data_IF_655783386303
#
_entry.id   IF_655783386303
#
_cell.length_a   1.000
_cell.length_b   1.000
_cell.length_c   1.000
_cell.angle_alpha   90.00
_cell.angle_beta   90.00
_cell.angle_gamma   90.00
#
_symmetry.space_group_name_H-M   'P 1'
#
loop_
_entity.id
_entity.type
_entity.pdbx_description
1 polymer ?
#
# COMPACT_ATOMS: atom_id res chain seq x y z
N UNK A 1 -7.63 9.03 -21.87
CA UNK A 1 -7.33 10.38 -21.06
C UNK A 1 -7.90 10.29 -19.80
N UNK A 2 -7.41 10.39 -18.42
CA UNK A 2 -7.98 10.09 -17.28
C UNK A 2 -8.80 10.94 -16.47
N UNK A 3 -8.74 11.89 -16.91
CA UNK A 3 -9.87 13.31 -16.81
C UNK A 3 -11.32 13.02 -17.86
N UNK A 4 -11.15 12.00 -18.49
CA UNK A 4 -12.56 11.73 -19.32
C UNK A 4 -13.78 12.06 -18.76
N UNK A 5 -13.95 11.35 -17.78
CA UNK A 5 -15.44 11.58 -16.96
C UNK A 5 -15.18 11.11 -15.35
N UNK A 6 -15.72 11.01 -14.79
CA UNK A 6 -15.86 11.14 -13.09
C UNK A 6 -15.88 8.90 -13.15
N UNK A 7 -16.28 8.30 -14.16
CA UNK A 7 -16.07 6.78 -13.94
C UNK A 7 -14.80 6.33 -14.43
N UNK A 8 -13.91 6.98 -15.49
CA UNK A 8 -12.75 6.90 -15.91
C UNK A 8 -11.72 7.25 -14.58
N UNK A 9 -11.85 8.27 -13.63
CA UNK A 9 -11.44 8.77 -12.59
C UNK A 9 -11.60 7.28 -11.22
N UNK A 10 -13.17 7.04 -11.02
CA UNK A 10 -13.18 5.77 -10.07
C UNK A 10 -12.54 4.37 -10.80
N UNK A 11 -12.40 4.49 -11.85
CA UNK A 11 -11.65 3.41 -12.37
C UNK A 11 -12.65 2.85 -13.01
N UNK A 12 -14.56 2.82 -13.00
CA UNK A 12 -15.43 2.15 -13.30
C UNK A 12 -15.06 0.66 -14.91
N UNK A 13 -13.91 1.51 -15.67
CA UNK A 13 -13.27 0.67 -16.79
C UNK A 13 -12.18 -0.37 -16.11
N UNK A 14 -11.44 -0.63 -15.24
CA UNK A 14 -10.45 -1.64 -14.86
C UNK A 14 -11.38 -2.61 -13.83
N UNK A 15 -12.54 -2.32 -13.04
CA UNK A 15 -13.49 -3.48 -12.70
C UNK A 15 -14.75 -3.83 -12.91
N UNK A 16 -14.68 -4.69 -13.93
CA UNK A 16 -16.00 -5.10 -14.21
C UNK A 16 -16.34 -6.02 -13.26
N UNK A 17 -17.72 -5.69 -12.75
CA UNK A 17 -18.71 -6.58 -11.92
C UNK A 17 -18.80 -8.09 -12.04
N UNK A 18 -18.59 -8.74 -13.53
CA UNK A 18 -18.22 -9.96 -13.79
C UNK A 18 -16.73 -10.77 -13.04
N UNK A 19 -15.64 -9.97 -12.96
CA UNK A 19 -14.19 -9.87 -12.94
C UNK A 19 -14.12 -10.29 -11.41
N UNK A 20 -14.89 -10.18 -10.34
CA UNK A 20 -15.43 -10.30 -9.07
C UNK A 20 -16.43 -10.96 -8.79
N UNK A 21 -17.02 -11.90 -9.20
CA UNK A 21 -17.82 -13.21 -9.54
C UNK A 21 -17.14 -14.08 -8.45
N UNK A 22 -17.89 -14.23 -7.33
CA UNK A 22 -17.50 -15.82 -6.35
C UNK A 22 -18.22 -17.17 -7.10
N UNK A 23 -19.18 -17.24 -7.99
CA UNK A 23 -19.37 -18.16 -8.61
C UNK A 23 -18.71 -19.04 -9.89
N UNK A 24 -18.35 -17.93 -10.59
CA UNK A 24 -16.92 -18.79 -11.73
C UNK A 24 -15.76 -19.68 -10.91
N UNK A 25 -15.59 -19.09 -9.79
CA UNK A 25 -14.13 -19.24 -8.88
C UNK A 25 -14.58 -20.27 -8.29
N UNK A 26 -15.73 -20.83 -7.69
CA UNK A 26 -16.46 -21.99 -7.05
C UNK A 26 -16.75 -23.08 -7.98
N UNK A 27 -17.38 -22.37 -9.13
CA UNK A 27 -17.06 -23.97 -10.31
C UNK A 27 -16.19 -24.02 -10.69
N UNK A 28 -14.63 -23.29 -11.09
CA UNK A 28 -13.56 -23.61 -11.49
C UNK A 28 -12.86 -24.47 -10.10
N UNK A 29 -13.10 -24.24 -8.57
CA UNK A 29 -13.05 -24.72 -7.77
C UNK A 29 -13.13 -26.92 -7.79
N UNK A 30 -14.76 -26.63 -8.04
CA UNK A 30 -15.74 -27.84 -8.05
C UNK A 30 -14.35 -28.74 -9.37
N UNK A 31 -14.83 -27.91 -10.11
CA UNK A 31 -13.77 -28.85 -11.46
C UNK A 31 -12.46 -29.29 -10.79
N UNK A 32 -11.48 -28.35 -10.36
CA UNK A 32 -10.19 -29.10 -9.94
C UNK A 32 -10.76 -30.38 -9.15
N UNK A 33 -11.73 -30.07 -7.66
CA UNK A 33 -12.03 -30.97 -6.69
C UNK A 33 -12.03 -32.01 -7.30
N UNK A 34 -13.15 -32.37 -8.44
CA UNK A 34 -13.62 -33.72 -9.44
C UNK A 34 -12.57 -34.05 -9.63
N UNK A 35 -11.38 -33.38 -10.62
CA UNK A 35 -10.54 -33.99 -10.97
C UNK A 35 -9.20 -34.79 -10.06
N UNK A 36 -9.10 -34.28 -8.81
CA UNK A 36 -8.75 -35.16 -7.60
C UNK A 36 -9.23 -36.15 -7.06
N UNK A 37 -10.88 -36.68 -7.12
CA UNK A 37 -11.48 -37.35 -6.89
C UNK A 37 -11.02 -37.60 -5.71
N UNK A 38 -10.42 -38.90 -5.03
CA UNK A 38 -10.43 -39.16 -3.68
C UNK A 38 -9.81 -37.87 -3.34
N UNK A 39 -8.88 -37.71 -4.11
CA UNK A 39 -7.94 -36.51 -2.71
C UNK A 39 -8.39 -34.87 -3.55
N UNK A 40 -9.94 -34.85 -3.15
CA UNK A 40 -10.65 -33.67 -3.21
C UNK A 40 -10.15 -32.94 -2.15
N UNK A 41 -10.02 -33.54 -1.05
CA UNK A 41 -10.00 -33.02 0.22
C UNK A 41 -8.62 -32.11 0.36
N UNK A 42 -7.70 -31.69 -0.56
CA UNK A 42 -6.44 -31.54 -0.73
C UNK A 42 -6.88 -30.09 -1.00
N UNK A 43 -7.58 -29.77 -1.66
CA UNK A 43 -8.10 -28.35 -2.64
C UNK A 43 -8.51 -28.09 -1.55
N UNK A 44 -9.81 -28.52 -0.53
CA UNK A 44 -10.54 -28.40 0.67
C UNK A 44 -9.47 -27.71 1.24
N UNK A 45 -8.32 -28.63 1.66
CA UNK A 45 -7.42 -27.78 2.68
C UNK A 45 -6.89 -26.61 2.52
N UNK A 46 -6.28 -26.50 0.69
CA UNK A 46 -5.34 -25.44 -0.18
C UNK A 46 -6.32 -24.24 0.08
N UNK A 47 -7.81 -24.39 0.06
CA UNK A 47 -8.76 -23.21 0.03
C UNK A 47 -9.17 -23.34 1.55
N UNK A 48 -8.95 -23.53 2.75
CA UNK A 48 -8.97 -23.09 3.45
C UNK A 48 -7.93 -22.32 4.47
N UNK A 49 -6.41 -22.49 4.11
CA UNK A 49 -5.71 -22.18 4.51
C UNK A 49 -5.37 -20.85 3.55
N UNK A 50 -5.47 -20.67 2.26
CA UNK A 50 -5.82 -19.77 1.75
C UNK A 50 -5.95 -18.87 2.56
N UNK A 51 -7.81 -19.14 2.13
CA UNK A 51 -8.70 -17.73 2.57
C UNK A 51 -8.74 -17.63 4.27
N UNK A 52 -8.03 -18.30 5.41
CA UNK A 52 -7.48 -18.29 6.35
C UNK A 52 -6.51 -17.37 6.71
N UNK A 53 -5.71 -17.46 5.89
CA UNK A 53 -4.22 -16.52 5.64
C UNK A 53 -4.81 -15.09 5.15
N UNK A 54 -5.19 -14.88 4.02
CA UNK A 54 -5.96 -13.82 3.60
C UNK A 54 -6.72 -12.79 4.19
N UNK A 55 -7.91 -13.72 5.11
CA UNK A 55 -8.53 -12.57 6.01
C UNK A 55 -8.14 -11.96 6.63
N UNK A 56 -6.91 -12.05 7.55
CA UNK A 56 -5.96 -10.63 8.48
C UNK A 56 -5.70 -10.09 7.57
N UNK A 57 -5.94 -9.75 6.37
CA UNK A 57 -4.64 -9.03 5.77
C UNK A 57 -5.99 -8.00 4.78
N UNK A 58 -6.27 -6.92 5.90
CA UNK A 58 -6.94 -5.84 5.36
C UNK A 58 -6.26 -4.73 4.63
N UNK A 59 -6.55 -4.72 3.39
CA UNK A 59 -6.52 -3.70 2.75
C UNK A 59 -6.98 -2.12 3.30
N UNK A 60 -7.63 -1.87 4.10
CA UNK A 60 -7.76 -0.94 5.02
C UNK A 60 -7.40 -0.70 6.07
N UNK A 61 -6.66 -2.06 7.03
CA UNK A 61 -5.56 -2.00 8.20
C UNK A 61 -4.41 -1.26 7.36
N UNK A 62 -4.03 -1.90 6.29
CA UNK A 62 -2.75 -1.31 5.42
C UNK A 62 -2.77 0.04 5.34
N UNK A 63 -3.96 0.69 4.45
CA UNK A 63 -4.05 1.80 4.21
C UNK A 63 -4.02 2.90 5.62
N UNK A 64 -4.78 2.45 6.55
CA UNK A 64 -4.63 3.36 8.21
C UNK A 64 -3.35 2.96 8.69
N UNK A 65 -2.50 1.80 8.41
CA UNK A 65 -1.06 2.12 9.09
C UNK A 65 -0.24 3.05 8.26
N UNK A 66 -0.46 3.20 6.88
CA UNK A 66 0.07 4.11 6.31
C UNK A 66 -0.13 5.58 6.24
N UNK A 67 -0.96 5.47 6.48
CA UNK A 67 -1.73 6.86 7.05
C UNK A 67 -1.66 7.24 8.71
N UNK A 68 -1.23 6.23 9.60
CA UNK A 68 -0.66 6.71 11.30
C UNK A 68 1.05 7.04 11.07
N UNK A 69 1.12 6.02 10.05
CA UNK A 69 2.83 6.33 10.46
C UNK A 69 3.13 7.43 9.32
N UNK A 70 2.51 8.06 8.19
CA UNK A 70 3.08 9.49 7.77
C UNK A 70 2.28 10.81 8.84
N UNK A 71 1.44 10.54 9.58
CA UNK A 71 1.24 11.80 10.62
C UNK A 71 1.91 11.94 11.84
N UNK A 72 2.65 10.11 12.66
CA UNK A 72 3.42 10.55 13.44
C UNK A 72 4.81 11.14 12.75
N UNK A 73 5.29 10.67 11.39
CA UNK A 73 6.00 11.47 10.70
C UNK A 73 5.93 12.98 10.49
N UNK A 74 4.93 13.39 10.22
CA UNK A 74 4.54 14.96 10.38
C UNK A 74 4.85 15.57 11.92
N UNK A 75 4.37 14.66 12.66
CA UNK A 75 4.44 15.17 13.94
C UNK A 75 6.19 15.52 14.55
N UNK A 76 6.92 14.80 13.82
CA UNK A 76 8.19 14.55 14.17
C UNK A 76 9.04 15.50 13.64
N UNK A 77 8.16 15.96 12.15
CA UNK A 77 9.07 17.52 11.13
C UNK A 77 7.95 18.45 11.95
N UNK A 78 6.70 18.59 12.41
CA UNK A 78 6.63 19.74 13.24
C UNK A 78 7.58 19.92 14.49
N UNK A 79 8.11 18.92 15.50
CA UNK A 79 9.01 19.15 16.46
C UNK A 79 10.30 20.32 15.86
N UNK A 80 10.62 19.10 14.49
CA UNK A 80 11.97 19.56 14.20
C UNK A 80 12.10 20.94 13.43
N UNK A 81 10.88 21.92 13.28
CA UNK A 81 11.09 22.97 13.11
C UNK A 81 10.47 24.18 14.43
N UNK A 82 10.44 23.51 15.28
CA UNK A 82 10.48 24.09 16.65
C UNK A 82 11.81 23.72 17.65
N UNK A 83 12.36 22.72 17.44
CA UNK A 83 13.56 22.45 17.61
C UNK A 83 15.03 21.76 17.11
N UNK A 84 15.67 21.66 17.46
CA UNK A 84 16.70 20.85 16.09
C UNK A 84 16.39 19.27 16.10
N UNK A 85 16.54 18.74 15.30
CA UNK A 85 16.03 17.87 14.74
C UNK A 85 16.55 16.91 15.41
N UNK A 86 16.32 15.37 15.95
CA UNK A 86 16.92 14.25 16.02
C UNK A 86 16.81 13.13 15.11
N UNK A 87 16.10 13.38 13.96
CA UNK A 87 15.96 12.08 13.38
C UNK A 87 16.99 13.12 12.15
N UNK A 88 18.06 11.93 11.70
CA UNK A 88 19.11 12.16 11.21
C UNK A 88 19.00 12.71 9.52
N UNK A 89 17.59 12.27 8.86
CA UNK A 89 17.35 12.60 7.71
C UNK A 89 16.66 13.72 7.81
N UNK A 90 15.59 13.73 9.02
CA UNK A 90 14.85 15.13 8.93
C UNK A 90 15.86 16.28 9.12
N UNK A 91 16.92 16.24 9.52
CA UNK A 91 17.87 17.02 9.83
C UNK A 91 18.93 17.43 8.82
N UNK A 92 18.80 16.29 7.78
CA UNK A 92 19.73 16.66 6.62
C UNK A 92 18.87 17.45 5.62
N UNK A 93 17.75 16.87 5.08
CA UNK A 93 16.94 17.47 4.28
C UNK A 93 15.95 19.13 5.29
N UNK A 94 16.72 19.35 6.65
CA UNK A 94 15.89 20.57 6.85
C UNK A 94 17.11 21.56 6.66
N UNK A 95 18.65 21.03 6.94
CA UNK A 95 19.84 21.82 6.81
C UNK A 95 20.24 22.24 5.67
N UNK A 96 19.86 21.19 4.27
CA UNK A 96 19.54 21.28 2.61
C UNK A 96 18.90 22.55 2.64
N UNK A 97 17.49 22.87 3.49
CA UNK A 97 16.72 23.77 2.97
C UNK A 97 16.16 24.89 3.59
N UNK A 98 16.64 25.54 3.71
CA UNK A 98 16.97 26.47 5.00
C UNK A 98 16.19 27.40 4.84
N UNK A 99 15.76 27.93 3.66
CA UNK A 99 14.75 28.76 3.09
C UNK A 99 13.22 28.68 3.65
N UNK A 100 12.82 27.29 3.67
CA UNK A 100 11.96 26.36 4.77
C UNK A 100 11.76 28.10 6.30
N UNK A 101 12.59 28.12 6.69
CA UNK A 101 12.62 29.14 7.92
C UNK A 101 12.47 30.06 7.26
N UNK A 102 12.36 30.74 6.40
CA UNK A 102 11.99 32.25 5.97
C UNK A 102 9.78 32.53 5.90
N UNK A 103 9.44 30.90 6.45
CA UNK A 103 7.94 30.86 6.42
C UNK A 103 7.62 31.69 7.76
N UNK A 104 6.80 32.22 8.12
CA UNK A 104 6.42 32.82 9.81
C UNK A 104 5.48 31.45 10.22
N UNK A 105 4.30 30.92 9.35
CA UNK A 105 3.22 29.72 10.19
C UNK A 105 4.48 28.86 10.53
N UNK A 106 4.34 27.95 11.26
CA UNK A 106 4.69 26.99 11.45
C UNK A 106 4.34 25.93 11.11
N UNK A 107 3.11 25.71 10.85
CA UNK A 107 1.91 24.64 9.90
C UNK A 107 2.67 25.12 8.15
N UNK A 108 3.03 25.89 7.25
CA UNK A 108 4.02 25.66 6.53
C UNK A 108 4.56 24.90 6.44
N UNK A 109 5.81 25.21 7.54
CA UNK A 109 6.84 24.66 7.23
C UNK A 109 7.01 23.39 7.86
N UNK A 110 5.98 23.10 8.74
CA UNK A 110 6.06 21.73 8.56
C UNK A 110 5.62 20.85 7.48
N UNK A 111 4.64 21.17 6.80
CA UNK A 111 4.10 20.36 5.58
C UNK A 111 5.24 20.30 4.73
N UNK A 112 6.32 21.73 4.57
CA UNK A 112 7.19 21.81 3.45
C UNK A 112 8.43 20.65 3.59
N UNK A 113 8.84 20.69 4.87
CA UNK A 113 9.77 19.85 5.71
C UNK A 113 8.97 18.47 5.53
N UNK A 114 8.11 18.02 5.88
CA UNK A 114 7.64 16.33 5.40
C UNK A 114 7.35 16.23 3.87
N UNK A 115 7.16 17.06 2.90
CA UNK A 115 6.80 16.91 1.74
C UNK A 115 8.09 16.40 1.17
N UNK A 116 9.42 17.01 1.78
CA UNK A 116 11.17 17.15 0.94
C UNK A 116 11.54 15.77 1.97
N UNK A 117 11.10 15.80 3.18
CA UNK A 117 11.30 14.03 3.83
C UNK A 117 11.05 13.12 3.45
N UNK A 118 9.69 12.87 2.49
CA UNK A 118 8.83 11.61 2.83
C UNK A 118 9.59 10.53 1.96
N UNK A 119 9.92 11.17 0.65
CA UNK A 119 10.63 10.69 -0.47
C UNK A 119 12.51 9.39 0.07
N UNK A 120 13.19 10.44 0.75
CA UNK A 120 14.24 9.88 1.62
C UNK A 120 13.80 9.01 2.86
N UNK A 121 12.39 9.20 3.19
CA UNK A 121 12.00 7.84 4.12
C UNK A 121 11.26 7.15 3.33
N UNK A 122 10.87 6.83 2.82
CA UNK A 122 9.80 5.98 1.68
C UNK A 122 10.34 4.65 2.23
N UNK A 123 11.59 4.40 1.98
CA UNK A 123 11.95 2.94 2.08
C UNK A 123 12.22 2.21 2.78
N UNK A 124 12.34 3.32 4.12
CA UNK A 124 12.01 2.90 5.53
C UNK A 124 10.70 2.46 6.12
N UNK A 125 9.49 3.47 5.94
CA UNK A 125 8.66 2.75 5.95
C UNK A 125 8.21 2.08 5.28
N UNK A 126 8.25 1.74 3.93
CA UNK A 126 8.03 0.23 3.65
C UNK A 126 8.57 -1.00 3.75
N UNK A 127 10.00 -0.75 4.32
CA UNK A 127 11.06 -1.94 4.90
C UNK A 127 10.23 -2.53 6.38
N UNK A 128 9.86 -1.76 7.15
CA UNK A 128 9.26 -1.84 8.42
C UNK A 128 7.41 -2.18 8.16
N UNK A 129 7.14 -2.01 7.29
CA UNK A 129 5.61 -2.18 7.32
C UNK A 129 5.73 -3.67 6.33
N UNK A 130 7.08 -3.85 5.78
CA UNK A 130 7.05 -5.22 5.24
C UNK A 130 7.06 -6.85 6.02
N UNK A 131 8.05 -5.98 6.64
CA UNK A 131 8.27 -6.67 7.92
C UNK A 131 7.65 -7.19 8.96
N UNK A 132 6.96 -6.06 9.25
CA UNK A 132 5.85 -6.11 10.49
C UNK A 132 4.43 -7.61 9.75
N UNK A 133 4.46 -7.14 8.21
CA UNK A 133 3.12 -7.91 7.52
C UNK A 133 3.76 -9.02 7.42
N UNK A 134 4.63 -9.67 6.75
CA UNK A 134 5.29 -10.82 6.40
C UNK A 134 5.10 -11.72 7.71
N UNK A 135 5.70 -11.01 9.37
CA UNK A 135 5.38 -11.82 10.07
C UNK A 135 4.03 -11.89 10.95
N UNK A 136 2.88 -11.25 10.28
CA UNK A 136 1.66 -11.83 10.39
C UNK A 136 1.28 -12.65 9.97
N UNK A 137 1.67 -12.71 8.40
CA UNK A 137 1.32 -14.13 7.33
C UNK A 137 1.70 -15.23 7.72
N UNK A 138 3.27 -14.93 8.24
CA UNK A 138 3.82 -16.18 9.01
C UNK A 138 3.32 -16.87 10.49
N UNK A 139 2.47 -15.99 11.07
CA UNK A 139 1.57 -16.24 12.03
C UNK A 139 0.43 -17.52 11.53
N UNK A 140 -0.27 -17.19 10.61
CA UNK A 140 -1.32 -17.29 9.74
C UNK A 140 -1.34 -18.77 8.86
N UNK A 141 -0.33 -18.58 7.67
CA UNK A 141 0.16 -19.42 6.80
C UNK A 141 1.29 -19.88 6.94
N UNK A 142 1.23 -21.68 6.87
CA UNK A 142 2.21 -22.41 7.14
C UNK A 142 3.00 -22.68 5.90
N UNK A 143 3.71 -21.48 4.92
CA UNK A 143 4.28 -21.50 4.07
C UNK A 143 4.35 -22.74 3.33
N UNK A 144 5.43 -23.60 4.14
CA UNK A 144 6.40 -25.35 3.56
C UNK A 144 4.85 -26.01 3.52
N UNK A 145 3.79 -25.92 4.12
CA UNK A 145 2.63 -26.64 4.15
C UNK A 145 1.87 -26.81 2.73
N UNK A 146 1.50 -25.28 2.91
CA UNK A 146 0.39 -24.52 1.51
C UNK A 146 1.37 -24.90 0.64
N UNK A 147 3.00 -24.52 0.33
CA UNK A 147 3.46 -25.77 -1.17
C UNK A 147 3.09 -26.89 -1.10
N UNK A 148 3.77 -27.40 -0.36
CA UNK A 148 2.99 -28.86 -0.45
C UNK A 148 1.75 -29.36 -0.89
N UNK A 149 0.74 -28.70 -0.22
CA UNK A 149 -0.62 -28.78 -0.51
C UNK A 149 -0.67 -28.44 -2.23
N UNK A 150 -0.01 -27.18 -2.84
CA UNK A 150 -0.48 -26.58 -4.18
C UNK A 150 0.26 -28.10 -4.90
N UNK A 151 1.96 -27.99 -4.93
CA UNK A 151 2.70 -29.36 -5.14
C UNK A 151 2.02 -30.68 -5.72
N UNK A 152 1.03 -31.24 -4.58
CA UNK A 152 0.36 -32.11 -5.04
C UNK A 152 -0.99 -32.37 -5.63
N UNK A 153 -1.83 -30.88 -5.79
CA UNK A 153 -2.69 -30.40 -6.47
C UNK A 153 -2.25 -30.49 -8.37
N UNK A 154 -1.12 -29.89 -8.21
CA UNK A 154 -0.59 -29.39 -9.48
C UNK A 154 -0.23 -30.77 -10.10
N UNK A 155 0.30 -31.90 -9.37
CA UNK A 155 1.01 -32.73 -9.70
C UNK A 155 -0.01 -34.05 -10.55
N UNK A 156 -1.23 -33.54 -10.11
CA UNK A 156 -2.54 -34.42 -10.24
C UNK A 156 -3.18 -33.50 -11.50
N UNK A 157 -3.39 -32.21 -11.49
CA UNK A 157 -4.28 -31.60 -12.28
C UNK A 157 -3.68 -30.62 -13.73
N UNK A 158 -2.34 -30.79 -13.33
CA UNK A 158 -1.59 -29.49 -13.98
C UNK A 158 -1.05 -28.28 -13.44
N UNK A 159 0.30 -27.69 -13.78
CA UNK A 159 0.22 -26.54 -12.92
C UNK A 159 -0.01 -25.39 -13.77
N UNK A 160 -0.53 -24.99 -14.77
CA UNK A 160 -1.01 -24.35 -15.33
C UNK A 160 -2.25 -24.11 -14.90
N UNK A 161 -3.02 -25.01 -14.61
CA UNK A 161 -4.40 -25.35 -14.03
C UNK A 161 -4.65 -24.46 -12.54
N UNK A 162 -3.53 -25.08 -11.86
CA UNK A 162 -2.94 -24.05 -10.52
C UNK A 162 -2.67 -23.04 -10.44
N UNK A 163 -1.94 -22.46 -11.51
CA UNK A 163 -1.41 -21.43 -11.39
C UNK A 163 -2.46 -20.01 -12.05
N UNK A 164 -3.26 -20.30 -13.08
CA UNK A 164 -4.36 -19.94 -13.51
C UNK A 164 -5.59 -19.46 -12.31
N UNK A 165 -5.78 -20.88 -11.11
CA UNK A 165 -7.11 -20.49 -10.05
C UNK A 165 -6.29 -19.28 -9.41
N UNK A 166 -4.85 -19.63 -8.73
CA UNK A 166 -4.47 -19.10 -7.86
C UNK A 166 -4.04 -17.34 -8.42
N UNK A 167 -4.18 -16.88 -9.80
CA UNK A 167 -4.21 -15.81 -10.47
C UNK A 167 -6.06 -15.59 -10.14
N UNK A 168 -6.86 -15.98 -10.23
CA UNK A 168 -8.18 -16.03 -9.93
C UNK A 168 -8.32 -15.72 -8.38
N UNK A 169 -8.36 -16.53 -7.57
CA UNK A 169 -8.30 -16.47 -6.18
C UNK A 169 -7.65 -15.06 -5.72
N UNK A 170 -6.58 -14.63 -6.19
CA UNK A 170 -5.71 -13.67 -5.79
C UNK A 170 -6.61 -12.04 -5.79
N UNK A 171 -7.06 -11.95 -7.71
CA UNK A 171 -7.76 -11.22 -7.91
C UNK A 171 -9.22 -11.11 -7.27
N UNK A 172 -9.63 -12.38 -6.69
CA UNK A 172 -10.96 -12.23 -5.78
C UNK A 172 -10.93 -11.69 -4.58
N UNK A 173 -10.08 -11.97 -4.19
CA UNK A 173 -9.56 -11.65 -2.47
C UNK A 173 -8.68 -10.54 -2.30
N UNK A 174 -7.76 -10.62 -2.77
CA UNK A 174 -6.34 -9.54 -2.75
C UNK A 174 -7.03 -8.24 -3.99
N UNK A 175 -7.82 -7.92 -3.79
CA UNK A 175 -8.10 -6.80 -5.18
C UNK A 175 -6.90 -5.71 -5.29
N UNK A 176 -6.37 -5.09 -4.26
CA UNK A 176 -5.74 -4.19 -4.17
C UNK A 176 -4.47 -5.20 -3.53
N UNK A 177 -3.03 -4.93 -3.44
CA UNK A 177 -1.99 -5.59 -2.59
C UNK A 177 -1.84 -4.70 -1.30
N UNK A 178 -1.43 -5.11 -0.21
CA UNK A 178 -1.42 -4.47 0.68
C UNK A 178 -0.44 -3.51 0.99
N UNK A 179 0.51 -3.68 0.26
CA UNK A 179 1.72 -2.27 0.25
C UNK A 179 1.55 -1.25 -0.68
N UNK A 180 -0.02 -1.58 -1.84
CA UNK A 180 -0.01 -0.25 -2.72
C UNK A 180 -0.81 0.50 -1.40
N UNK A 181 -1.68 -0.02 -0.92
CA UNK A 181 -2.77 0.16 0.22
C UNK A 181 -1.87 1.23 1.22
N UNK A 182 -1.01 1.05 1.80
CA UNK A 182 -0.01 1.78 2.74
C UNK A 182 0.42 2.73 2.48
N UNK A 183 0.81 2.67 0.68
CA UNK A 183 1.19 3.60 0.03
C UNK A 183 0.31 4.47 0.13
N UNK A 184 -0.53 4.30 -0.35
CA UNK A 184 -2.06 5.23 -0.52
C UNK A 184 -2.53 6.03 0.93
N UNK A 185 -2.04 5.19 2.03
CA UNK A 185 -2.33 6.13 3.18
C UNK A 185 -1.41 6.75 3.39
N UNK A 186 0.01 6.72 3.11
CA UNK A 186 0.97 7.61 3.25
C UNK A 186 0.52 8.93 2.18
N UNK A 187 0.07 8.41 0.88
CA UNK A 187 -0.28 9.45 -0.27
C UNK A 187 -1.32 10.45 0.39
N UNK A 188 -2.30 9.99 1.08
CA UNK A 188 -3.48 10.66 1.78
C UNK A 188 -2.88 11.53 2.28
N UNK A 189 -1.90 11.64 3.41
CA UNK A 189 -1.59 12.43 4.41
C UNK A 189 -0.85 13.74 3.54
N UNK A 190 0.26 13.11 2.60
CA UNK A 190 1.02 13.71 1.90
C UNK A 190 0.21 14.81 1.25
N UNK A 191 -1.02 14.88 0.09
CA UNK A 191 -2.20 15.23 0.11
C UNK A 191 -2.78 16.22 0.38
N UNK A 192 -2.90 15.65 1.94
CA UNK A 192 -3.01 17.07 3.09
C UNK A 192 -1.60 18.01 3.33
N UNK A 193 -0.59 17.81 3.18
CA UNK A 193 0.36 18.91 3.48
C UNK A 193 0.56 19.22 1.78
N UNK A 194 0.54 19.00 0.70
CA UNK A 194 0.76 19.38 -0.67
C UNK A 194 -0.36 20.63 -0.71
N UNK A 195 -2.06 20.33 -0.59
CA UNK A 195 -3.14 21.26 -0.86
C UNK A 195 -2.99 22.20 0.30
N UNK A 196 -2.09 22.46 1.67
CA UNK A 196 -2.08 23.13 2.91
C UNK A 196 -1.92 24.54 2.01
N UNK A 197 -2.89 25.58 2.30
CA UNK A 197 -2.57 27.22 1.83
C UNK A 197 -1.15 27.74 3.23
N UNK A 198 -0.24 28.13 2.60
CA UNK A 198 0.19 29.14 3.52
C UNK A 198 -0.56 30.66 3.25
N UNK A 199 -0.83 31.34 4.33
CA UNK A 199 -1.52 31.99 4.96
C UNK A 199 -0.96 33.66 4.22
N UNK A 200 0.24 33.89 4.27
CA UNK A 200 1.42 34.55 4.00
C UNK A 200 1.19 35.20 2.56
N UNK A 201 1.50 33.76 1.81
CA UNK A 201 1.49 33.71 0.19
C UNK A 201 0.20 34.04 -0.45
N UNK A 202 -0.48 33.14 0.50
CA UNK A 202 -1.86 32.86 -0.37
C UNK A 202 -1.64 31.53 -1.61
N UNK A 203 -0.35 31.00 -1.54
CA UNK A 203 -0.31 29.92 -2.05
C UNK A 203 -0.53 28.32 -1.78
N UNK A 204 -0.12 27.48 -1.74
CA UNK A 204 -0.61 26.03 -1.58
C UNK A 204 1.28 25.67 -1.95
N UNK A 205 1.32 24.59 -0.70
CA UNK A 205 2.47 23.96 -0.66
C UNK A 205 3.39 23.21 -1.59
N UNK A 206 2.28 22.75 -2.30
CA UNK A 206 2.75 22.57 -3.49
C UNK A 206 3.27 23.41 -4.64
N UNK A 207 2.57 24.49 -4.45
CA UNK A 207 3.38 25.56 -5.88
C UNK A 207 4.79 26.17 -5.10
N UNK A 208 4.72 26.39 -3.89
CA UNK A 208 6.25 26.24 -3.36
C UNK A 208 6.63 26.20 -3.44
N UNK A 209 6.86 24.46 -3.68
CA UNK A 209 8.09 23.60 -3.76
C UNK A 209 8.39 23.67 -5.07
N UNK A 210 7.56 23.72 -6.19
CA UNK A 210 8.23 23.69 -7.20
C UNK A 210 9.10 24.74 -7.50
N UNK A 211 8.29 26.26 -7.01
CA UNK A 211 9.47 27.31 -7.50
C UNK A 211 10.91 27.13 -6.73
N UNK A 212 11.21 26.47 -5.68
CA UNK A 212 11.98 26.55 -4.72
C UNK A 212 13.09 25.45 -5.66
N UNK A 213 12.48 24.19 -5.82
CA UNK A 213 12.97 23.20 -7.35
C UNK A 213 13.61 23.61 -8.28
N UNK A 214 12.80 24.46 -8.94
CA UNK A 214 13.10 25.30 -10.18
C UNK A 214 14.75 25.34 -10.30
N UNK A 215 14.52 26.69 -8.88
CA UNK A 215 15.92 27.57 -8.54
C UNK A 215 16.89 26.63 -8.00
N UNK A 216 17.03 25.43 -7.96
CA UNK A 216 18.19 24.93 -7.68
C UNK A 216 19.09 24.11 -8.69
N UNK A 217 18.06 24.26 -9.87
CA UNK A 217 18.77 23.70 -11.31
C UNK A 217 19.70 25.14 -11.34
#
# INVERSE_FOLDING_TARGET
MIFENERKLLGEQEYSSTDYSLIPLLREAASIRKKLGRKGYLLDAYLSAFLEAVMPLSDYEACEEGFSDATEFRDLCRKAVGQRPTDPVVREVYDENGWISSFQESSTRTELLQALCLDRKLSVFVCNFMDKWKNRIGGELDVPGFQTLYQRIAAETGEDVMEKFNLHLKQRFMIAPCLSMFLQGMTCDLLLALITEDLETNRKVFQILMDHLEEDK
#
